data_IF_953176301770
#
_entry.id   IF_953176301770
#
_cell.length_a   1.000
_cell.length_b   1.000
_cell.length_c   1.000
_cell.angle_alpha   90.00
_cell.angle_beta   90.00
_cell.angle_gamma   90.00
#
_symmetry.space_group_name_H-M   'P 1'
#
loop_
_entity.id
_entity.type
_entity.pdbx_description
1 polymer ?
#
# COMPACT_ATOMS: atom_id res chain seq x y z
N UNK A 1 1.42 26.26 16.92
CA UNK A 1 0.09 26.04 18.75
C UNK A 1 0.66 25.27 19.69
N UNK A 2 1.74 24.72 19.12
CA UNK A 2 2.22 23.99 19.79
C UNK A 2 3.29 24.33 21.44
N UNK A 3 3.93 25.40 20.75
CA UNK A 3 5.10 26.19 21.41
C UNK A 3 4.65 27.23 22.39
N UNK A 4 2.56 27.67 21.80
CA UNK A 4 2.57 29.12 22.13
C UNK A 4 1.12 28.30 23.10
N UNK A 5 0.78 27.05 23.18
CA UNK A 5 -0.29 27.02 24.44
C UNK A 5 0.26 25.64 25.04
N UNK A 6 1.08 25.18 25.18
CA UNK A 6 1.57 23.66 26.06
C UNK A 6 0.82 22.62 25.38
N UNK A 7 0.71 22.73 24.06
CA UNK A 7 -0.10 21.60 24.00
C UNK A 7 1.00 20.19 23.37
N UNK A 8 0.25 18.88 23.71
CA UNK A 8 0.93 17.72 23.30
C UNK A 8 0.49 17.63 21.52
N UNK A 9 1.21 17.92 20.99
CA UNK A 9 1.15 17.88 19.17
C UNK A 9 2.21 16.97 18.71
N UNK A 10 1.67 16.59 18.09
CA UNK A 10 2.63 15.17 17.27
C UNK A 10 2.36 15.37 15.55
N UNK A 11 3.14 14.92 14.75
CA UNK A 11 2.99 14.85 13.32
C UNK A 11 3.43 14.00 12.99
N UNK A 12 2.37 13.13 11.87
CA UNK A 12 2.47 12.13 11.36
C UNK A 12 3.11 12.23 9.65
N UNK A 13 4.00 11.67 8.79
CA UNK A 13 3.77 11.35 7.28
C UNK A 13 3.86 10.15 7.13
N UNK A 14 2.08 9.93 6.74
CA UNK A 14 1.97 8.44 6.42
C UNK A 14 2.11 8.26 4.78
N UNK A 15 2.89 7.11 4.59
CA UNK A 15 3.46 6.79 2.71
C UNK A 15 2.23 6.21 2.39
N UNK A 16 2.10 5.60 1.15
CA UNK A 16 0.95 4.73 0.78
C UNK A 16 0.58 3.81 1.89
N UNK A 17 -0.82 3.17 2.30
CA UNK A 17 -1.20 2.69 3.58
C UNK A 17 -2.43 1.85 2.65
N UNK A 18 -2.12 0.52 2.73
CA UNK A 18 -3.53 -0.56 2.01
C UNK A 18 -4.34 -1.44 3.05
N UNK A 19 -5.39 -1.60 2.52
CA UNK A 19 -5.82 -2.78 3.50
C UNK A 19 -7.06 -3.20 2.80
N UNK A 20 -7.18 -4.31 2.64
CA UNK A 20 -8.81 -4.86 2.49
C UNK A 20 -10.33 -3.68 2.13
N UNK A 21 -10.01 -2.39 2.88
CA UNK A 21 -11.44 -1.59 3.26
C UNK A 21 -10.42 -0.32 2.18
N UNK A 22 -9.33 -0.89 1.32
CA UNK A 22 -8.92 0.42 0.41
C UNK A 22 -10.35 0.79 -0.51
N UNK A 23 -10.29 1.87 -1.15
CA UNK A 23 -11.20 2.29 -2.23
C UNK A 23 -10.70 1.83 -3.74
N UNK A 24 -11.71 1.42 -4.41
CA UNK A 24 -11.92 0.47 -5.21
C UNK A 24 -11.22 1.60 -6.49
N UNK A 25 -10.95 2.63 -6.48
CA UNK A 25 -9.87 3.98 -7.15
C UNK A 25 -8.63 3.54 -7.12
N UNK A 26 -8.13 3.52 -5.93
CA UNK A 26 -6.53 2.91 -5.76
C UNK A 26 -5.95 1.76 -6.69
N UNK A 27 -4.93 1.65 -7.26
CA UNK A 27 -4.37 0.54 -8.38
C UNK A 27 -4.52 -0.65 -7.25
N UNK A 28 -3.95 -0.61 -5.70
CA UNK A 28 -3.30 -1.99 -5.07
C UNK A 28 -4.91 -2.89 -5.18
N UNK A 29 -5.90 -2.12 -5.10
CA UNK A 29 -7.04 -2.43 -4.60
C UNK A 29 -7.75 -2.89 -6.24
N UNK A 30 -7.74 -1.78 -7.19
CA UNK A 30 -7.95 -2.63 -8.51
C UNK A 30 -7.45 -3.79 -9.25
N UNK A 31 -6.06 -3.38 -8.57
CA UNK A 31 -5.55 -5.08 -9.35
C UNK A 31 -6.01 -6.02 -8.28
N UNK A 32 -5.94 -6.50 -6.73
CA UNK A 32 -6.71 -7.31 -6.61
C UNK A 32 -8.17 -7.78 -7.09
N UNK A 33 -9.07 -6.45 -6.84
CA UNK A 33 -10.59 -6.52 -7.44
C UNK A 33 -10.33 -7.72 -9.00
N UNK A 34 -9.60 -6.85 -9.85
CA UNK A 34 -9.20 -7.15 -10.96
C UNK A 34 -8.80 -8.82 -11.55
N UNK A 35 -7.82 -8.92 -10.45
CA UNK A 35 -7.20 -10.46 -10.16
C UNK A 35 -8.46 -11.53 -9.72
N UNK A 36 -9.22 -11.27 -8.81
CA UNK A 36 -10.03 -11.94 -8.50
C UNK A 36 -11.57 -12.11 -9.77
N UNK A 37 -12.04 -10.82 -9.93
CA UNK A 37 -12.29 -10.76 -11.45
C UNK A 37 -12.39 -12.12 -12.50
N UNK A 38 -11.11 -12.05 -12.63
CA UNK A 38 -10.64 -12.50 -14.15
C UNK A 38 -10.55 -14.42 -12.87
N UNK A 39 -9.68 -14.45 -11.76
CA UNK A 39 -9.89 -15.64 -11.55
C UNK A 39 -11.00 -16.54 -11.65
N UNK A 40 -12.49 -15.73 -11.02
CA UNK A 40 -13.94 -15.99 -11.75
C UNK A 40 -14.69 -16.00 -13.21
N UNK A 41 -13.77 -15.62 -13.73
CA UNK A 41 -14.27 -15.47 -15.27
C UNK A 41 -15.03 -14.66 -15.51
N UNK A 42 -15.30 -13.79 -14.54
CA UNK A 42 -15.77 -12.02 -14.81
C UNK A 42 -15.49 -11.38 -15.82
N UNK A 43 -14.05 -11.34 -15.42
CA UNK A 43 -13.72 -10.21 -16.66
C UNK A 43 -12.10 -10.94 -17.31
N UNK A 44 -12.29 -10.54 -18.58
CA UNK A 44 -10.93 -11.09 -19.44
C UNK A 44 -9.28 -10.33 -19.50
N UNK A 45 -9.36 -9.58 -19.06
CA UNK A 45 -8.21 -8.73 -18.87
C UNK A 45 -8.41 -7.34 -17.61
N UNK A 46 -7.42 -7.31 -17.11
CA UNK A 46 -6.94 -6.26 -16.24
C UNK A 46 -6.20 -5.06 -16.93
N UNK A 47 -6.72 -3.85 -16.86
CA UNK A 47 -5.74 -2.79 -17.90
C UNK A 47 -5.20 -1.73 -16.32
N UNK A 48 -4.33 -1.39 -16.66
CA UNK A 48 -3.17 -0.70 -15.85
C UNK A 48 -2.99 0.45 -16.72
N UNK A 49 -2.60 1.77 -16.62
CA UNK A 49 -1.61 2.64 -17.16
C UNK A 49 0.14 2.53 -16.49
N UNK A 50 0.81 3.28 -16.04
CA UNK A 50 1.97 3.38 -16.00
C UNK A 50 2.06 1.94 -14.91
N UNK A 51 2.79 0.89 -14.96
CA UNK A 51 2.89 -0.16 -14.48
C UNK A 51 4.22 -0.12 -14.00
N UNK A 52 5.34 0.65 -14.57
CA UNK A 52 6.65 0.80 -13.93
C UNK A 52 7.02 1.65 -12.94
N UNK A 53 5.30 2.36 -12.17
CA UNK A 53 5.95 3.02 -11.01
C UNK A 53 6.00 2.69 -10.14
N UNK A 54 6.96 3.20 -9.15
CA UNK A 54 7.43 2.61 -8.08
C UNK A 54 6.69 3.54 -6.90
N UNK A 55 6.22 2.13 -5.79
CA UNK A 55 5.64 2.82 -4.59
C UNK A 55 5.89 2.07 -3.38
N UNK A 56 6.27 3.31 -2.09
CA UNK A 56 6.37 2.51 -1.09
C UNK A 56 4.62 2.25 -0.40
N UNK A 57 4.68 1.25 -0.39
CA UNK A 57 3.24 0.82 0.30
C UNK A 57 3.46 -0.38 1.09
N UNK A 58 2.54 0.35 2.66
CA UNK A 58 2.59 -0.70 3.64
C UNK A 58 1.10 -0.84 4.40
N UNK A 59 0.96 -1.77 5.36
CA UNK A 59 -0.57 -2.34 5.57
C UNK A 59 -0.64 -1.20 6.61
N UNK A 60 -1.81 -0.86 6.16
CA UNK A 60 -2.53 0.11 7.21
C UNK A 60 -2.64 -0.23 8.63
N UNK A 61 -3.27 -1.16 9.39
CA UNK A 61 -2.54 -1.35 10.63
C UNK A 61 -1.58 -1.24 11.16
N UNK A 62 -0.25 -1.69 10.35
CA UNK A 62 0.79 -1.41 11.37
C UNK A 62 1.06 0.18 11.17
N UNK A 63 0.52 1.20 10.42
CA UNK A 63 0.57 2.70 10.47
C UNK A 63 -0.14 3.63 11.89
N UNK A 64 -1.55 2.55 11.74
CA UNK A 64 -2.33 2.86 13.13
C UNK A 64 -1.48 2.45 14.38
N UNK A 65 -1.30 1.53 13.91
CA UNK A 65 -0.71 1.33 15.55
C UNK A 65 1.02 2.09 16.03
N UNK A 66 1.33 2.79 15.04
CA UNK A 66 2.26 4.04 14.66
C UNK A 66 1.76 5.08 15.29
N UNK A 67 0.80 5.27 15.05
CA UNK A 67 -0.16 6.17 14.84
C UNK A 67 0.23 6.92 16.55
N UNK A 68 -0.57 5.66 17.18
CA UNK A 68 -0.68 5.21 18.75
C UNK A 68 0.50 5.42 19.26
N UNK A 69 1.51 4.95 19.16
CA UNK A 69 3.28 4.94 19.51
C UNK A 69 3.41 5.96 19.43
N UNK A 70 3.50 6.87 18.40
CA UNK A 70 3.55 8.38 18.45
C UNK A 70 2.89 9.04 19.61
N UNK A 71 1.84 9.05 19.93
CA UNK A 71 1.46 9.71 20.90
C UNK A 71 1.47 9.24 22.18
N UNK A 72 1.98 8.48 22.81
CA UNK A 72 3.01 7.81 23.84
C UNK A 72 4.31 8.66 24.04
N UNK A 73 4.57 9.09 23.17
CA UNK A 73 6.19 9.91 23.47
C UNK A 73 6.39 10.77 24.59
N UNK A 74 6.92 10.90 25.17
CA UNK A 74 7.02 12.11 26.15
C UNK A 74 6.93 13.69 26.16
N UNK A 75 7.40 13.50 24.33
CA UNK A 75 7.79 14.88 24.00
C UNK A 75 7.01 14.54 22.55
N UNK A 76 6.34 15.74 22.16
CA UNK A 76 5.51 16.01 20.72
C UNK A 76 6.71 15.90 19.68
N UNK A 77 6.57 15.26 18.31
CA UNK A 77 7.37 15.74 17.70
C UNK A 77 6.88 14.91 16.62
N UNK A 78 7.64 15.02 14.81
CA UNK A 78 7.01 14.37 13.74
C UNK A 78 8.28 13.27 13.06
N UNK A 79 7.43 12.24 12.59
CA UNK A 79 7.34 11.31 12.39
C UNK A 79 6.97 10.57 11.16
N UNK A 80 7.75 10.61 10.41
CA UNK A 80 7.75 9.59 8.70
C UNK A 80 7.80 8.24 9.20
N UNK A 81 6.54 7.82 8.72
CA UNK A 81 6.06 5.81 8.47
C UNK A 81 6.07 5.82 7.42
N UNK A 82 6.09 4.34 6.75
CA UNK A 82 6.43 3.61 5.82
C UNK A 82 6.98 2.02 5.78
N UNK A 83 7.02 1.97 4.78
CA UNK A 83 7.93 0.83 4.58
C UNK A 83 9.16 0.66 4.42
N UNK A 84 10.01 1.89 3.84
CA UNK A 84 11.06 1.95 3.12
C UNK A 84 11.95 1.49 2.28
N UNK A 85 10.72 0.28 1.68
CA UNK A 85 10.81 -0.34 -0.02
C UNK A 85 10.12 0.05 -0.46
N UNK A 86 10.17 0.29 -2.13
CA UNK A 86 9.69 0.70 -2.87
C UNK A 86 9.15 -0.50 -3.89
N UNK A 87 7.64 -1.05 -4.20
CA UNK A 87 7.23 -1.92 -5.21
C UNK A 87 6.85 -1.11 -6.64
N UNK A 88 7.52 -1.75 -7.93
CA UNK A 88 6.58 -1.54 -8.52
C UNK A 88 5.11 -2.51 -8.70
N UNK A 89 4.40 -1.04 -9.59
CA UNK A 89 2.79 -1.66 -9.95
C UNK A 89 3.35 -3.01 -10.33
N UNK A 90 4.01 -3.12 -11.44
CA UNK A 90 4.07 -4.54 -12.05
C UNK A 90 4.32 -5.85 -11.28
N UNK A 91 5.14 -5.56 -10.44
CA UNK A 91 5.62 -6.87 -9.16
C UNK A 91 4.61 -6.62 -8.48
N UNK A 92 3.81 -5.82 -7.73
CA UNK A 92 2.30 -5.91 -7.25
C UNK A 92 1.63 -7.01 -8.00
N UNK A 93 1.54 -6.43 -9.20
CA UNK A 93 0.09 -7.19 -9.95
C UNK A 93 0.69 -8.83 -9.98
N UNK A 94 2.18 -8.53 -10.59
CA UNK A 94 2.90 -9.97 -10.58
C UNK A 94 2.69 -11.01 -9.13
N UNK A 95 2.67 -11.07 -8.05
CA UNK A 95 2.44 -11.56 -6.77
C UNK A 95 1.02 -11.60 -6.58
N UNK A 96 -0.04 -10.71 -7.39
CA UNK A 96 -1.18 -11.00 -7.23
C UNK A 96 -1.93 -11.95 -7.59
N UNK A 97 -1.42 -11.94 -8.99
CA UNK A 97 -1.73 -13.33 -10.45
C UNK A 97 -0.93 -14.26 -9.65
N UNK A 98 -0.12 -14.47 -8.89
CA UNK A 98 0.79 -15.83 -8.30
C UNK A 98 -0.09 -16.27 -7.59
N UNK A 99 -0.74 -15.35 -6.93
CA UNK A 99 -1.06 -15.66 -5.06
C UNK A 99 -2.84 -16.66 -5.77
N UNK A 100 -3.38 -16.97 -6.98
CA UNK A 100 -4.21 -17.54 -7.66
C UNK A 100 -3.78 -18.63 -8.75
N UNK A 101 -2.50 -18.51 -8.64
CA UNK A 101 -2.21 -19.44 -10.14
C UNK A 101 -1.97 -19.01 -11.21
N UNK A 102 -2.28 -17.66 -11.35
CA UNK A 102 -2.66 -17.15 -12.93
C UNK A 102 -0.77 -16.59 -13.51
N UNK A 103 -0.65 -17.24 -14.86
CA UNK A 103 0.50 -15.96 -15.36
C UNK A 103 -0.28 -14.48 -15.91
N UNK A 104 0.49 -13.50 -14.98
CA UNK A 104 0.30 -11.74 -15.35
C UNK A 104 0.00 -11.56 -16.73
N UNK A 105 0.81 -11.93 -17.50
CA UNK A 105 1.74 -11.55 -18.95
C UNK A 105 0.50 -12.36 -19.81
N UNK A 106 -0.42 -12.74 -19.37
CA UNK A 106 -1.88 -13.63 -19.90
C UNK A 106 -2.93 -12.13 -19.88
N UNK A 107 -2.99 -11.92 -18.47
CA UNK A 107 -3.81 -11.10 -18.39
C UNK A 107 -3.79 -9.93 -18.03
N UNK A 108 -2.38 -9.39 -17.74
CA UNK A 108 -2.52 -7.58 -17.73
C UNK A 108 -2.01 -7.30 -18.40
N UNK A 109 -2.58 -5.81 -19.10
CA UNK A 109 -2.73 -5.08 -20.20
C UNK A 109 -2.31 -3.44 -19.95
N UNK A 110 -1.37 -3.31 -20.81
CA UNK A 110 -1.34 -1.66 -20.14
C UNK A 110 -2.01 -1.04 -21.29
N UNK A 111 -2.86 0.45 -20.65
CA UNK A 111 -3.46 1.21 -21.48
C UNK A 111 -2.98 2.43 -20.99
N UNK A 112 -2.72 3.20 -22.35
CA UNK A 112 -2.18 4.14 -22.33
C UNK A 112 -2.71 5.40 -22.11
N UNK A 113 -4.13 5.30 -22.25
CA UNK A 113 -5.53 6.50 -21.92
C UNK A 113 -4.85 6.53 -20.22
N UNK A 114 -4.86 5.46 -19.79
CA UNK A 114 -5.08 5.70 -18.01
C UNK A 114 -3.49 6.25 -17.40
N UNK A 115 -2.53 6.23 -18.21
CA UNK A 115 -1.40 6.91 -17.89
C UNK A 115 -1.73 8.61 -17.09
N UNK A 116 -1.04 8.47 -16.46
CA UNK A 116 -1.35 10.32 -15.55
C UNK A 116 -0.37 10.71 -16.15
N UNK A 117 -0.65 12.48 -16.23
CA UNK A 117 0.18 13.60 -16.82
C UNK A 117 1.43 13.81 -16.03
N UNK A 118 1.44 13.41 -15.07
CA UNK A 118 2.79 13.74 -13.92
C UNK A 118 2.86 12.21 -13.26
N UNK A 119 4.75 11.86 -13.99
CA UNK A 119 5.20 10.95 -13.44
C UNK A 119 5.12 11.26 -12.23
N UNK A 120 4.56 9.63 -11.50
CA UNK A 120 5.16 9.78 -9.82
C UNK A 120 6.09 9.25 -9.46
N UNK A 121 6.93 10.47 -8.73
CA UNK A 121 8.08 10.36 -8.29
C UNK A 121 8.46 8.91 -7.67
N UNK A 122 9.82 8.12 -7.52
CA UNK A 122 10.12 6.98 -6.58
C UNK A 122 10.46 7.41 -5.19
N UNK A 123 9.15 7.99 -4.72
CA UNK A 123 9.51 7.98 -3.41
C UNK A 123 9.37 7.14 -2.36
N UNK A 124 10.55 6.77 -1.37
CA UNK A 124 10.03 6.25 -0.11
C UNK A 124 10.79 6.60 1.14
N UNK A 125 10.00 5.67 2.29
CA UNK A 125 10.09 6.32 3.08
C UNK A 125 11.73 6.78 3.91
N UNK A 126 11.76 7.54 4.70
CA UNK A 126 13.45 7.83 5.67
C UNK A 126 12.82 7.18 6.74
N UNK A 127 13.47 5.71 7.55
CA UNK A 127 12.35 5.58 8.69
C UNK A 127 13.51 6.00 9.56
N UNK A 128 14.55 6.78 9.47
CA UNK A 128 16.06 6.38 10.48
C UNK A 128 15.33 6.73 11.91
N UNK A 129 14.39 8.32 11.88
CA UNK A 129 14.00 8.85 13.19
C UNK A 129 13.17 8.06 13.54
N UNK A 130 12.10 7.77 12.93
CA UNK A 130 11.45 6.52 13.63
C UNK A 130 11.97 4.83 14.36
N UNK A 131 12.64 4.51 13.46
CA UNK A 131 13.41 3.39 13.95
C UNK A 131 13.69 3.53 15.39
N UNK A 132 14.68 4.86 15.27
CA UNK A 132 15.67 5.40 16.47
C UNK A 132 14.75 5.81 17.64
N UNK A 133 13.89 6.41 17.74
CA UNK A 133 13.02 6.59 18.50
C UNK A 133 11.78 5.58 19.08
N UNK A 134 10.97 5.45 18.14
CA UNK A 134 9.90 4.94 18.48
C UNK A 134 10.21 2.84 18.14
N UNK A 135 11.39 2.97 18.04
CA UNK A 135 11.89 0.93 17.63
C UNK A 135 10.85 1.17 16.82
N UNK A 136 10.68 1.46 15.43
CA UNK A 136 9.58 1.17 14.33
C UNK A 136 10.06 0.24 13.97
N UNK A 137 9.15 -1.22 13.54
CA UNK A 137 9.65 -2.01 12.48
C UNK A 137 8.22 -2.27 11.69
N UNK A 138 8.53 -3.04 10.36
CA UNK A 138 7.43 -2.74 9.64
C UNK A 138 6.96 -4.29 10.04
N UNK A 139 6.35 -4.70 10.59
CA UNK A 139 5.76 -5.73 10.77
C UNK A 139 4.82 -6.83 9.56
N UNK A 140 4.69 -6.37 8.66
CA UNK A 140 3.67 -6.91 7.11
C UNK A 140 4.79 -5.85 6.41
N UNK A 141 5.23 -6.87 5.61
CA UNK A 141 5.91 -7.09 4.16
C UNK A 141 4.93 -6.97 2.68
N UNK A 142 5.06 -7.25 1.72
CA UNK A 142 4.29 -6.61 0.55
C UNK A 142 3.66 -7.97 0.46
N UNK A 143 4.07 -8.85 0.28
CA UNK A 143 3.75 -10.26 -0.04
C UNK A 143 2.66 -10.59 1.04
N UNK A 144 2.65 -10.45 2.50
CA UNK A 144 1.84 -10.45 3.31
C UNK A 144 0.98 -9.74 2.96
N UNK A 145 0.73 -8.31 2.79
CA UNK A 145 0.00 -7.28 2.83
C UNK A 145 -1.03 -7.51 1.34
N UNK A 146 -0.63 -8.00 0.56
CA UNK A 146 -0.82 -8.98 -1.12
C UNK A 146 -1.97 -9.98 -0.94
N UNK A 147 -1.31 -11.23 0.05
CA UNK A 147 -2.03 -11.57 0.78
C UNK A 147 -3.54 -11.84 1.52
N UNK A 148 -2.90 -10.88 2.45
CA UNK A 148 -4.40 -10.09 3.93
C UNK A 148 -5.79 -9.68 2.74
N UNK A 149 -4.70 -8.95 1.29
CA UNK A 149 -6.11 -8.22 0.37
C UNK A 149 -7.00 -9.41 -0.52
N UNK A 150 -5.81 -9.81 -0.82
CA UNK A 150 -6.51 -11.10 -1.96
C UNK A 150 -7.56 -12.20 -1.31
N UNK A 151 -7.34 -12.41 -0.08
CA UNK A 151 -7.81 -13.55 0.96
C UNK A 151 -9.19 -13.13 1.30
N UNK A 152 -9.32 -11.53 1.70
CA UNK A 152 -10.60 -10.86 1.73
C UNK A 152 -11.61 -10.88 0.97
N UNK A 153 -10.52 -10.37 -0.22
CA UNK A 153 -11.46 -10.18 -1.70
C UNK A 153 -12.09 -11.35 -2.32
N UNK A 154 -11.54 -12.37 -2.17
CA UNK A 154 -12.18 -13.77 -2.72
C UNK A 154 -12.76 -14.10 -1.99
N UNK A 155 -13.44 -14.04 -0.52
CA UNK A 155 -13.99 -14.36 0.33
C UNK A 155 -15.80 -13.54 -0.12
N UNK A 156 -15.55 -12.38 -0.60
CA UNK A 156 -16.58 -11.33 -1.08
C UNK A 156 -17.12 -12.24 -2.14
N UNK A 157 -16.08 -13.10 -3.12
CA UNK A 157 -16.69 -13.97 -4.71
C UNK A 157 -17.41 -15.06 -4.52
N UNK A 158 -17.51 -16.05 -2.83
CA UNK A 158 -18.04 -16.87 -2.56
C UNK A 158 -18.99 -16.88 -1.36
N UNK A 159 -19.35 -15.68 -1.46
CA UNK A 159 -20.63 -15.33 -0.54
C UNK A 159 -21.71 -15.24 -1.74
#
# INVERSE_FOLDING_TARGET
YSSINDLFICGAIFFNHESPRRSDEYVTKKIIKGVCDIYFNKKKFLYLGDISAKIDWGYAKDYVESAWEIMQQKKPDFFVIGTGKNTSVKQFAYESFKYVGLDYKKYLKVDTKLLRKNKTKNLKANLTKAKKILNYKVKTNIKELIKIMMEHELKQYNE
#
